data_IF_071879320730
#
_entry.id   IF_071879320730
#
_cell.length_a   1.000
_cell.length_b   1.000
_cell.length_c   1.000
_cell.angle_alpha   90.00
_cell.angle_beta   90.00
_cell.angle_gamma   90.00
#
_symmetry.space_group_name_H-M   'P 1'
#
loop_
_entity.id
_entity.type
_entity.pdbx_description
1 polymer ?
#
# COMPACT_ATOMS: atom_id res chain seq x y z
N UNK A 1 81.72 21.29 -16.06
CA UNK A 1 80.61 20.81 -15.90
C UNK A 1 79.60 21.42 -16.91
N UNK A 2 78.89 20.24 -17.75
CA UNK A 2 77.57 20.55 -18.64
C UNK A 2 76.98 21.14 -17.95
N UNK A 3 76.13 22.26 -18.83
CA UNK A 3 74.91 22.96 -17.91
C UNK A 3 73.59 22.06 -18.12
N UNK A 4 74.23 21.10 -19.60
CA UNK A 4 72.51 20.54 -20.13
C UNK A 4 72.49 18.89 -19.19
N UNK A 5 73.65 18.47 -18.10
CA UNK A 5 73.14 17.68 -17.32
C UNK A 5 72.80 17.59 -16.20
N UNK A 6 72.69 18.73 -15.89
CA UNK A 6 71.99 19.80 -14.09
C UNK A 6 70.53 20.20 -14.38
N UNK A 7 69.94 19.93 -16.17
CA UNK A 7 68.95 20.25 -16.29
C UNK A 7 68.13 18.93 -16.51
N UNK A 8 68.73 18.20 -16.64
CA UNK A 8 67.99 16.48 -17.07
C UNK A 8 67.48 15.61 -15.79
N UNK A 9 68.87 15.68 -14.27
CA UNK A 9 68.45 15.59 -13.35
C UNK A 9 67.60 16.04 -12.19
N UNK A 10 67.00 17.12 -12.80
CA UNK A 10 65.70 18.11 -12.07
C UNK A 10 64.61 17.41 -12.83
N UNK A 11 64.44 17.24 -14.17
CA UNK A 11 63.01 16.78 -14.18
C UNK A 11 62.83 14.88 -13.64
N UNK A 12 64.06 14.35 -14.00
CA UNK A 12 63.61 13.05 -13.50
C UNK A 12 63.32 13.17 -12.02
N UNK A 13 63.79 13.80 -11.56
CA UNK A 13 63.54 14.23 -9.87
C UNK A 13 61.91 14.36 -9.51
N UNK A 14 61.38 15.01 -10.41
CA UNK A 14 59.83 15.43 -10.34
C UNK A 14 58.99 14.41 -11.04
N UNK A 15 59.52 13.16 -11.84
CA UNK A 15 58.54 11.95 -12.31
C UNK A 15 58.89 10.87 -10.89
N UNK A 16 59.95 10.86 -10.37
CA UNK A 16 60.29 10.35 -9.42
C UNK A 16 59.47 10.06 -7.93
N UNK A 17 58.81 11.44 -7.91
CA UNK A 17 58.00 11.99 -6.33
C UNK A 17 56.75 12.17 -7.12
N UNK A 18 56.38 12.29 -8.31
CA UNK A 18 54.51 11.57 -8.46
C UNK A 18 54.57 10.45 -8.66
N UNK A 19 55.45 9.48 -8.85
CA UNK A 19 54.97 8.01 -9.18
C UNK A 19 54.82 7.72 -7.72
N UNK A 20 55.72 8.13 -6.94
CA UNK A 20 55.70 7.72 -5.49
C UNK A 20 54.71 8.08 -5.09
N UNK A 21 54.11 9.61 -5.12
CA UNK A 21 52.78 9.68 -5.06
C UNK A 21 51.31 9.19 -5.13
N UNK A 22 51.78 8.72 -6.32
CA UNK A 22 50.64 7.85 -7.38
C UNK A 22 50.48 6.01 -6.47
N UNK A 23 51.54 5.47 -6.23
CA UNK A 23 51.66 4.46 -5.87
C UNK A 23 51.65 4.50 -3.89
N UNK A 24 51.62 5.92 -3.14
CA UNK A 24 50.62 6.00 -2.17
C UNK A 24 49.37 6.16 -2.06
N UNK A 25 49.17 6.58 -2.93
CA UNK A 25 47.95 6.95 -3.18
C UNK A 25 46.60 5.87 -3.42
N UNK A 26 47.40 4.56 -4.37
CA UNK A 26 46.62 3.49 -4.77
C UNK A 26 46.77 2.86 -3.48
N UNK A 27 48.18 2.61 -2.91
CA UNK A 27 48.11 1.89 -2.01
C UNK A 27 47.26 2.87 -0.41
N UNK A 28 46.86 3.62 -0.18
CA UNK A 28 46.02 4.29 0.54
C UNK A 28 44.48 3.98 0.40
N UNK A 29 44.37 3.88 -0.62
CA UNK A 29 42.89 3.18 -1.01
C UNK A 29 42.34 2.03 -0.56
N UNK A 30 43.70 1.03 -1.35
CA UNK A 30 43.53 -0.06 -1.16
C UNK A 30 43.05 -0.81 0.93
N UNK A 31 44.09 0.44 1.17
CA UNK A 31 43.73 -0.01 3.13
C UNK A 31 42.52 0.50 3.55
N UNK A 32 41.63 1.45 2.72
CA UNK A 32 40.41 2.02 2.76
C UNK A 32 39.38 0.93 2.65
N UNK A 33 39.22 0.68 1.25
CA UNK A 33 38.69 -0.35 0.88
C UNK A 33 38.62 -1.71 1.33
N UNK A 34 37.95 -2.28 2.12
CA UNK A 34 38.05 -4.00 2.27
C UNK A 34 36.92 -4.48 1.63
N UNK A 35 37.74 -4.42 0.38
CA UNK A 35 36.33 -5.38 -0.41
C UNK A 35 35.94 -6.18 -0.54
N UNK A 36 36.68 -7.25 0.71
CA UNK A 36 36.05 -8.21 1.10
C UNK A 36 34.52 -8.63 1.83
N UNK A 37 34.27 -6.82 2.52
CA UNK A 37 32.93 -7.08 2.84
C UNK A 37 32.09 -6.81 2.19
N UNK A 38 32.33 -6.15 0.62
CA UNK A 38 31.17 -5.66 -0.71
C UNK A 38 31.10 -7.54 -1.14
N UNK A 39 31.92 -8.16 -1.35
CA UNK A 39 31.18 -9.40 -1.71
C UNK A 39 30.60 -10.41 -0.73
N UNK A 40 29.92 -9.87 0.28
CA UNK A 40 29.17 -10.85 1.14
C UNK A 40 28.28 -10.61 0.27
N UNK A 41 27.28 -11.80 -0.14
CA UNK A 41 26.59 -12.30 -0.55
C UNK A 41 24.68 -11.95 -0.24
N UNK A 42 25.18 -11.91 1.10
CA UNK A 42 23.79 -10.79 2.26
C UNK A 42 23.96 -9.36 1.44
N UNK A 43 24.54 -8.41 1.38
CA UNK A 43 24.49 -7.24 0.98
C UNK A 43 24.02 -6.72 -0.88
N UNK A 44 24.44 -8.04 -1.87
CA UNK A 44 23.90 -7.86 -3.05
C UNK A 44 22.50 -7.75 -3.17
N UNK A 45 21.83 -8.79 -2.03
CA UNK A 45 20.30 -9.01 -2.16
C UNK A 45 19.16 -7.85 -1.68
N UNK A 46 20.54 -6.92 -1.15
CA UNK A 46 19.26 -5.83 -0.53
C UNK A 46 19.82 -4.42 -1.74
N UNK A 47 20.64 -4.46 -2.12
CA UNK A 47 20.89 -3.60 -3.30
C UNK A 47 20.24 -4.10 -4.19
N UNK A 48 19.48 -5.20 -4.63
CA UNK A 48 19.07 -5.62 -5.99
C UNK A 48 17.69 -5.12 -5.77
N UNK A 49 16.79 -5.30 -4.71
CA UNK A 49 15.50 -5.35 -3.74
C UNK A 49 15.69 -3.37 -4.02
N UNK A 50 16.55 -2.81 -3.60
CA UNK A 50 15.95 -1.18 -3.88
C UNK A 50 16.48 -0.74 -5.23
N UNK A 51 16.93 -1.30 -5.51
CA UNK A 51 17.30 -0.83 -7.25
C UNK A 51 15.85 -1.32 -8.41
N UNK A 52 15.35 -2.78 -8.02
CA UNK A 52 14.15 -2.96 -8.47
C UNK A 52 12.60 -2.11 -8.06
N UNK A 53 12.67 -1.81 -6.39
CA UNK A 53 12.08 -0.53 -5.95
C UNK A 53 11.80 0.87 -6.85
N UNK A 54 13.16 1.33 -7.08
CA UNK A 54 14.01 1.98 -7.64
C UNK A 54 13.25 2.29 -9.25
N UNK A 55 13.77 0.94 -10.26
CA UNK A 55 13.34 0.64 -10.92
C UNK A 55 12.04 0.81 -12.22
N UNK A 56 11.08 0.67 -10.57
CA UNK A 56 9.57 0.53 -10.87
C UNK A 56 9.46 1.99 -10.66
N UNK A 57 9.59 3.19 -11.09
CA UNK A 57 8.60 4.19 -10.05
C UNK A 57 7.41 3.51 -10.73
N UNK A 58 6.61 3.83 -9.90
CA UNK A 58 4.94 3.65 -9.91
C UNK A 58 4.63 5.18 -10.22
N UNK A 59 4.66 5.49 -11.55
CA UNK A 59 5.11 6.91 -12.18
C UNK A 59 3.37 6.70 -12.28
N UNK A 60 2.14 6.00 -12.46
CA UNK A 60 0.87 6.38 -12.37
C UNK A 60 0.12 5.74 -11.05
N UNK A 61 0.24 6.49 -9.91
CA UNK A 61 -0.74 6.62 -8.78
C UNK A 61 -1.78 7.25 -9.00
N UNK A 62 -3.00 6.15 -9.02
CA UNK A 62 -4.45 6.23 -9.34
C UNK A 62 -5.10 6.91 -8.37
N UNK A 63 -5.62 8.11 -8.50
CA UNK A 63 -6.66 8.87 -6.91
C UNK A 63 -7.96 8.12 -7.41
N UNK A 64 -8.33 6.91 -6.54
CA UNK A 64 -9.63 6.62 -6.64
C UNK A 64 -10.41 8.05 -5.88
N UNK A 65 -11.29 8.00 -6.49
CA UNK A 65 -12.78 9.16 -5.21
C UNK A 65 -13.37 8.22 -4.91
N UNK A 66 -12.94 7.77 -4.14
CA UNK A 66 -13.69 6.69 -2.96
C UNK A 66 -14.92 7.69 -2.24
N UNK A 67 -16.26 7.25 -2.35
CA UNK A 67 -17.04 7.39 -1.46
C UNK A 67 -17.81 6.15 -0.27
N UNK A 68 -17.56 6.24 0.80
CA UNK A 68 -17.94 5.09 1.91
C UNK A 68 -19.39 5.78 2.70
N UNK A 69 -20.03 4.82 2.51
CA UNK A 69 -21.29 4.73 3.44
C UNK A 69 -21.29 4.04 4.50
N UNK A 70 -21.01 4.59 6.02
CA UNK A 70 -20.90 3.62 6.71
C UNK A 70 -22.17 3.44 7.45
N UNK A 71 -22.90 2.18 7.86
CA UNK A 71 -23.79 1.73 8.42
C UNK A 71 -23.60 0.83 9.76
N UNK A 72 -23.93 1.21 10.91
CA UNK A 72 -23.87 0.75 11.85
C UNK A 72 -24.75 -0.87 12.28
N UNK A 73 -24.35 -1.47 12.12
CA UNK A 73 -25.43 -3.17 12.77
C UNK A 73 -25.83 -2.58 13.87
N UNK A 74 -26.94 -2.62 14.48
CA UNK A 74 -27.54 -2.81 15.83
C UNK A 74 -27.59 -4.62 16.30
N UNK A 75 -27.75 -5.65 15.81
CA UNK A 75 -28.34 -6.43 16.15
C UNK A 75 -26.95 -7.67 16.41
N UNK A 76 -26.64 -8.25 16.88
CA UNK A 76 -25.61 -9.60 17.05
C UNK A 76 -26.34 -10.94 16.28
N UNK A 77 -25.70 -12.17 16.18
CA UNK A 77 -26.00 -13.42 16.22
C UNK A 77 -26.17 -14.08 16.92
N UNK A 78 -25.53 -13.85 18.19
CA UNK A 78 -25.93 -14.49 19.63
C UNK A 78 -27.29 -14.58 20.13
N UNK A 79 -27.99 -13.74 19.63
CA UNK A 79 -28.94 -14.23 20.68
C UNK A 79 -30.68 -13.67 19.78
N UNK A 80 -30.40 -13.58 18.27
CA UNK A 80 -31.77 -12.82 17.42
C UNK A 80 -31.53 -14.31 16.08
N UNK A 81 -32.81 -15.01 15.77
CA UNK A 81 -32.48 -15.04 14.60
C UNK A 81 -33.07 -14.41 13.20
N UNK A 82 -32.35 -14.76 12.00
CA UNK A 82 -32.39 -14.17 11.42
C UNK A 82 -33.38 -12.73 11.00
N UNK A 83 -32.16 -11.95 10.99
CA UNK A 83 -32.33 -10.26 10.86
C UNK A 83 -32.37 -9.04 9.69
N UNK A 84 -33.86 -8.96 9.75
CA UNK A 84 -32.97 -7.61 8.09
C UNK A 84 -33.59 -6.01 8.97
N UNK A 85 -32.46 -5.52 8.19
CA UNK A 85 -32.10 -4.44 8.98
C UNK A 85 -32.09 -3.44 7.24
N UNK A 86 -32.68 -2.50 7.48
CA UNK A 86 -32.97 -1.26 6.02
C UNK A 86 -32.26 -0.07 7.03
N UNK A 87 -31.62 0.91 6.15
CA UNK A 87 -30.68 1.64 6.45
C UNK A 87 -30.51 2.49 5.20
N UNK A 88 -31.20 3.87 5.53
CA UNK A 88 -30.32 5.05 4.17
C UNK A 88 -29.60 6.07 4.92
N UNK A 89 -28.76 6.52 3.50
CA UNK A 89 -28.31 7.53 4.00
C UNK A 89 -27.84 8.51 2.65
N UNK A 90 -28.68 8.90 3.32
CA UNK A 90 -29.49 10.31 2.16
C UNK A 90 -30.31 9.98 0.88
N UNK A 91 -29.89 9.81 -0.91
CA UNK A 91 -30.39 8.47 -1.68
C UNK A 91 -30.53 7.66 -1.48
N UNK A 92 -29.14 6.76 -0.88
CA UNK A 92 -28.92 5.17 -1.06
C UNK A 92 -29.79 4.77 0.20
N UNK A 93 -30.24 3.69 0.11
CA UNK A 93 -31.06 2.22 0.39
C UNK A 93 -30.48 2.05 0.44
N UNK A 94 -29.89 0.99 1.98
CA UNK A 94 -29.38 -0.21 1.62
C UNK A 94 -30.53 -1.45 2.95
N UNK A 95 -30.28 -2.72 2.00
CA UNK A 95 -31.26 -3.67 3.41
C UNK A 95 -30.06 -4.72 3.34
N UNK A 96 -30.13 -5.37 4.83
CA UNK A 96 -28.75 -6.21 5.27
C UNK A 96 -30.05 -7.25 5.84
N UNK A 97 -30.06 -8.61 4.77
CA UNK A 97 -30.91 -9.50 5.41
C UNK A 97 -29.45 -10.57 6.48
N UNK A 98 -29.50 -10.63 7.44
CA UNK A 98 -28.55 -11.68 8.04
C UNK A 98 -29.59 -12.85 8.58
N UNK A 99 -28.69 -14.02 7.98
CA UNK A 99 -29.21 -14.66 8.03
C UNK A 99 -28.39 -16.01 9.30
N UNK A 100 -28.43 -15.81 10.48
CA UNK A 100 -28.12 -16.65 11.60
C UNK A 100 -27.89 -18.46 11.43
N UNK A 101 -26.89 -19.14 11.17
CA UNK A 101 -26.88 -20.22 11.36
C UNK A 101 -26.28 -20.59 13.10
N UNK A 102 -26.57 -20.88 13.85
CA UNK A 102 -25.90 -20.76 15.28
C UNK A 102 -25.07 -22.71 15.49
N UNK A 103 -23.28 -22.34 15.04
CA UNK A 103 -22.72 -23.49 14.95
C UNK A 103 -22.38 -22.95 13.29
N UNK A 104 -22.74 -22.34 12.27
CA UNK A 104 -22.18 -22.65 11.37
C UNK A 104 -21.62 -21.14 10.59
N UNK A 105 -21.60 -20.84 9.23
CA UNK A 105 -21.25 -19.59 8.99
C UNK A 105 -22.74 -18.71 8.93
N UNK A 106 -22.29 -17.86 9.21
CA UNK A 106 -23.94 -16.63 8.85
C UNK A 106 -23.84 -16.10 7.40
N UNK A 107 -24.77 -15.97 6.50
CA UNK A 107 -25.05 -15.73 5.44
C UNK A 107 -25.86 -14.49 5.87
N UNK A 108 -24.83 -13.46 4.80
CA UNK A 108 -25.34 -11.73 5.02
C UNK A 108 -25.56 -11.28 3.62
N UNK A 109 -26.84 -11.30 3.14
CA UNK A 109 -27.55 -10.33 1.58
C UNK A 109 -27.12 -9.26 1.84
N UNK A 110 -26.70 -8.25 0.85
CA UNK A 110 -26.94 -7.15 1.13
C UNK A 110 -27.43 -6.37 -0.22
N UNK A 111 -28.65 -5.65 -0.40
CA UNK A 111 -29.44 -5.24 -1.41
C UNK A 111 -28.87 -3.48 -0.76
N UNK A 112 -28.47 -2.90 -2.11
CA UNK A 112 -28.33 -1.65 -2.19
C UNK A 112 -29.26 -0.95 -3.71
N UNK A 113 -29.83 -0.06 -3.46
CA UNK A 113 -30.10 0.80 -4.41
C UNK A 113 -30.06 2.54 -4.17
N UNK A 114 -30.20 2.94 -5.52
CA UNK A 114 -29.68 4.85 -5.05
C UNK A 114 -28.63 5.15 -5.55
N UNK A 115 -27.55 3.90 -5.98
CA UNK A 115 -26.21 4.23 -6.18
C UNK A 115 -26.16 4.55 -7.45
N UNK A 116 -24.63 4.92 -7.76
CA UNK A 116 -24.14 5.44 -9.02
C UNK A 116 -24.28 4.21 -10.01
N UNK A 117 -25.03 4.22 -11.48
CA UNK A 117 -25.01 3.24 -12.20
C UNK A 117 -23.74 2.83 -12.87
N UNK A 118 -23.86 1.58 -12.86
CA UNK A 118 -22.58 0.64 -13.59
C UNK A 118 -21.30 1.21 -12.74
N UNK A 119 -21.29 1.07 -11.51
CA UNK A 119 -20.51 1.58 -11.16
C UNK A 119 -19.66 0.27 -9.77
N UNK A 120 -18.32 -0.11 -10.09
CA UNK A 120 -17.75 -0.98 -9.73
C UNK A 120 -17.67 -0.37 -8.15
N UNK A 121 -17.77 -1.56 -6.96
CA UNK A 121 -17.71 -0.90 -5.42
C UNK A 121 -17.20 -2.60 -4.72
N UNK A 122 -16.68 -2.43 -3.44
CA UNK A 122 -16.60 -3.24 -2.48
C UNK A 122 -17.26 -2.85 -1.34
N UNK A 123 -17.07 -3.89 -0.68
CA UNK A 123 -17.27 -3.81 1.12
C UNK A 123 -16.88 -3.92 1.92
N UNK A 124 -16.38 -3.33 3.17
CA UNK A 124 -15.22 -3.32 4.23
C UNK A 124 -16.10 -3.59 5.90
N UNK A 125 -16.00 -4.41 6.51
CA UNK A 125 -16.11 -4.42 8.08
C UNK A 125 -15.06 -3.81 8.72
N UNK A 126 -15.48 -2.79 9.45
CA UNK A 126 -15.04 -2.44 10.63
C UNK A 126 -14.95 -3.37 11.67
N UNK A 127 -13.62 -3.77 12.42
CA UNK A 127 -13.31 -4.66 13.65
C UNK A 127 -13.46 -3.47 14.35
N UNK A 128 -14.04 -4.18 15.56
CA UNK A 128 -14.31 -3.61 17.37
C UNK A 128 -13.85 -4.90 17.79
N UNK A 129 -12.65 -5.48 17.66
CA UNK A 129 -11.75 -6.13 18.62
C UNK A 129 -11.02 -5.19 19.12
N UNK A 130 -10.71 -5.61 20.45
CA UNK A 130 -9.72 -5.22 21.12
C UNK A 130 -8.20 -5.35 20.85
N UNK A 131 -7.64 -4.11 20.65
CA UNK A 131 -6.01 -4.00 19.93
C UNK A 131 -6.36 -3.95 18.30
N UNK A 132 -7.45 -4.15 17.53
CA UNK A 132 -7.32 -4.02 16.32
C UNK A 132 -9.08 -3.04 16.02
N UNK A 133 -8.93 -2.22 17.11
CA UNK A 133 -10.24 -1.57 16.23
C UNK A 133 -10.06 -0.73 15.49
N UNK A 134 -10.77 -0.28 14.32
CA UNK A 134 -10.82 0.48 13.34
C UNK A 134 -10.45 -0.48 12.20
N UNK A 135 -9.40 -1.02 12.04
CA UNK A 135 -8.98 -2.41 11.02
C UNK A 135 -10.56 -2.49 10.25
N UNK A 136 -10.24 -2.04 8.87
CA UNK A 136 -10.97 -2.79 7.84
C UNK A 136 -10.90 -3.63 7.89
N UNK A 137 -11.76 -4.13 7.02
CA UNK A 137 -11.47 -6.10 6.39
C UNK A 137 -12.72 -5.56 5.13
N UNK A 138 -11.64 -6.45 4.11
CA UNK A 138 -12.12 -6.66 2.70
C UNK A 138 -13.09 -7.55 3.13
N UNK A 139 -14.65 -7.48 2.80
CA UNK A 139 -15.44 -8.46 2.65
C UNK A 139 -16.16 -9.38 1.38
N UNK A 140 -16.22 -8.72 0.34
CA UNK A 140 -16.59 -8.67 -1.15
C UNK A 140 -16.62 -7.57 -1.95
N UNK A 141 -16.37 -7.70 -3.68
CA UNK A 141 -16.85 -6.60 -4.04
C UNK A 141 -17.72 -7.05 -4.81
N UNK A 142 -18.39 -5.63 -5.52
CA UNK A 142 -19.71 -5.68 -5.85
C UNK A 142 -19.67 -4.69 -7.07
N UNK A 143 -20.99 -4.90 -8.36
CA UNK A 143 -20.76 -3.55 -9.10
C UNK A 143 -22.60 -3.10 -9.53
N UNK A 144 -22.95 -1.76 -9.51
CA UNK A 144 -23.76 -1.70 -9.68
C UNK A 144 -24.55 -2.02 -10.69
N UNK A 145 -26.19 -2.09 -11.53
CA UNK A 145 -26.38 -1.97 -12.71
C UNK A 145 -27.08 -0.71 -13.18
N UNK A 146 -27.62 -0.86 -14.37
CA UNK A 146 -27.72 0.52 -15.11
C UNK A 146 -29.07 0.90 -14.28
N UNK A 147 -29.42 0.92 -13.03
CA UNK A 147 -30.25 1.39 -12.47
C UNK A 147 -29.71 1.88 -11.08
N UNK A 148 -28.24 1.53 -10.29
CA UNK A 148 -27.67 1.50 -9.39
C UNK A 148 -28.04 1.19 -8.36
N UNK A 149 -28.35 -0.12 -8.76
CA UNK A 149 -28.67 -1.15 -7.59
C UNK A 149 -27.94 -2.45 -7.46
N UNK A 150 -27.53 -3.29 -6.33
CA UNK A 150 -27.07 -4.45 -6.47
C UNK A 150 -26.99 -4.97 -5.82
N UNK A 151 -27.14 -6.42 -5.15
CA UNK A 151 -27.14 -7.27 -4.69
C UNK A 151 -26.36 -8.70 -4.60
N UNK A 152 -25.40 -8.77 -3.42
CA UNK A 152 -24.30 -9.52 -2.97
C UNK A 152 -25.01 -10.71 -1.68
N UNK A 153 -24.61 -11.75 -1.50
CA UNK A 153 -24.65 -12.66 -0.63
C UNK A 153 -23.25 -13.25 -0.20
N UNK A 154 -22.84 -13.01 0.76
CA UNK A 154 -21.40 -12.85 1.93
C UNK A 154 -21.83 -14.29 2.51
N UNK A 155 -20.71 -15.08 2.89
CA UNK A 155 -20.87 -16.16 3.35
C UNK A 155 -19.71 -15.60 5.20
N UNK A 156 -20.30 -15.40 6.18
CA UNK A 156 -19.02 -15.42 7.11
C UNK A 156 -19.02 -16.48 8.06
N UNK A 157 -17.62 -17.18 8.13
CA UNK A 157 -17.72 -18.75 8.69
C UNK A 157 -17.10 -17.73 10.32
N UNK A 158 -18.23 -18.55 11.40
CA UNK A 158 -18.45 -18.42 12.58
C UNK A 158 -16.93 -18.34 13.58
N UNK A 159 -15.83 -18.48 12.99
CA UNK A 159 -14.57 -18.31 13.83
C UNK A 159 -14.53 -16.81 13.99
N UNK A 160 -15.26 -15.70 13.25
CA UNK A 160 -15.53 -14.39 13.15
C UNK A 160 -16.78 -13.97 13.92
N UNK A 161 -17.49 -15.12 13.93
CA UNK A 161 -18.86 -14.68 14.62
C UNK A 161 -19.16 -14.13 15.83
N UNK A 162 -18.13 -15.09 16.99
CA UNK A 162 -18.57 -13.86 18.25
C UNK A 162 -17.63 -12.62 18.80
N UNK A 163 -17.55 -11.96 17.37
CA UNK A 163 -17.18 -10.84 17.47
C UNK A 163 -17.82 -10.15 16.44
N UNK A 164 -18.91 -10.27 16.31
CA UNK A 164 -19.90 -9.55 15.10
C UNK A 164 -21.19 -9.54 16.67
N UNK A 165 -20.35 -8.71 18.06
CA UNK A 165 -21.05 -7.87 18.63
C UNK A 165 -21.65 -6.56 18.49
N UNK A 166 -23.07 -6.32 19.18
CA UNK A 166 -23.04 -5.26 18.56
C UNK A 166 -22.84 -3.71 18.45
N UNK A 167 -22.48 -2.76 17.26
CA UNK A 167 -21.88 -1.86 16.74
C UNK A 167 -20.98 -1.92 15.96
N UNK A 168 -20.94 -2.91 15.38
CA UNK A 168 -19.69 -2.81 13.77
C UNK A 168 -20.42 -2.15 13.08
N UNK A 169 -19.44 -1.24 11.95
CA UNK A 169 -19.63 -0.66 10.95
C UNK A 169 -19.37 -0.90 9.78
N UNK A 170 -19.85 -1.15 9.06
CA UNK A 170 -20.52 -1.77 7.58
C UNK A 170 -20.12 -0.59 6.67
N UNK A 171 -19.07 -0.42 5.97
CA UNK A 171 -19.20 0.53 4.62
C UNK A 171 -19.45 0.48 3.35
N UNK A 172 -20.11 0.61 2.65
CA UNK A 172 -20.23 0.20 1.30
C UNK A 172 -19.35 1.57 0.70
N UNK A 173 -17.86 0.97 -0.21
CA UNK A 173 -17.08 2.15 -1.25
C UNK A 173 -17.72 2.41 -2.09
N UNK A 174 -18.16 2.70 -2.56
CA UNK A 174 -18.25 3.23 -4.40
C UNK A 174 -16.86 3.76 -5.05
N UNK A 175 -16.61 3.47 -5.95
CA UNK A 175 -15.40 3.61 -7.15
C UNK A 175 -15.53 4.83 -7.99
N UNK A 176 -15.99 5.61 -7.34
CA UNK A 176 -16.41 7.09 -8.34
C UNK A 176 -15.93 7.27 -9.53
N UNK A 177 -14.75 7.69 -9.84
CA UNK A 177 -13.70 7.96 -10.96
C UNK A 177 -12.14 7.24 -10.83
N UNK A 178 -11.77 7.54 -11.61
CA UNK A 178 -10.38 6.82 -11.66
C UNK A 178 -9.61 8.21 -12.60
N UNK A 179 -9.48 9.49 -11.34
CA UNK A 179 -8.53 10.59 -12.20
C UNK A 179 -7.22 10.25 -12.27
N UNK A 180 -6.54 10.35 -13.42
CA UNK A 180 -5.48 10.57 -13.69
C UNK A 180 -4.79 11.72 -12.70
N UNK A 181 -3.10 11.31 -11.94
CA UNK A 181 -2.64 12.44 -11.78
C UNK A 181 -1.60 12.25 -12.42
N UNK A 182 -1.23 12.79 -13.43
CA UNK A 182 0.11 12.90 -14.48
C UNK A 182 1.29 13.28 -13.39
N UNK A 183 2.28 12.59 -13.87
CA UNK A 183 3.22 12.75 -12.76
C UNK A 183 3.75 14.30 -11.91
N UNK A 184 3.76 14.48 -10.83
CA UNK A 184 4.60 14.73 -9.73
C UNK A 184 4.81 16.40 -10.33
N UNK A 185 3.98 17.20 -9.41
CA UNK A 185 4.72 18.79 -9.57
C UNK A 185 5.88 18.79 -8.87
N UNK A 186 7.15 18.35 -9.45
CA UNK A 186 8.39 18.62 -9.20
C UNK A 186 8.62 20.10 -8.70
N UNK A 187 7.90 20.96 -8.08
CA UNK A 187 8.16 22.47 -8.01
C UNK A 187 7.66 22.57 -6.40
N UNK A 188 9.00 22.70 -5.77
CA UNK A 188 9.02 23.26 -3.98
C UNK A 188 10.62 22.11 -3.92
N UNK A 189 11.57 22.49 -4.56
CA UNK A 189 12.90 22.51 -3.84
C UNK A 189 13.52 23.93 -3.75
N UNK A 190 12.78 25.04 -2.98
CA UNK A 190 13.72 26.30 -2.58
C UNK A 190 14.88 25.52 -2.25
N UNK A 191 16.04 25.98 -2.70
CA UNK A 191 17.33 25.61 -2.22
C UNK A 191 17.55 27.17 -1.22
N UNK A 192 17.49 27.19 0.02
CA UNK A 192 17.92 27.93 1.23
C UNK A 192 19.60 27.58 1.49
#
# INVERSE_FOLDING_TARGET
>A
MDKQSIARVKSWGRILVGLGLLIFFIYSYQAIMDLEEIAHPVRQKSIGRILTALSQPNLFEYEYKTRETPIKLENDCQNSRDFTQAAQVSQRKMIFDLKCDPGRAATFTIHGSGFQPNTPGYIVMQSNIPGNEGRKFWVSDFSTDSEGSFSITVRVIPLNLDHISSGRTIAVVEQLSKTFRGLSNTSHLTAE
#
